data_IF_043320582940
#
_entry.id   IF_043320582940
#
_cell.length_a   1.000
_cell.length_b   1.000
_cell.length_c   1.000
_cell.angle_alpha   90.00
_cell.angle_beta   90.00
_cell.angle_gamma   90.00
#
_symmetry.space_group_name_H-M   'P 1'
#
loop_
_entity.id
_entity.type
_entity.pdbx_description
1 polymer ?
#
# COMPACT_ATOMS: atom_id res chain seq x y z
N UNK A 1 26.33 27.60 -10.17
CA UNK A 1 26.61 27.01 -8.69
C UNK A 1 25.13 28.04 -8.20
N UNK A 2 24.02 27.82 -8.04
CA UNK A 2 22.97 29.05 -7.69
C UNK A 2 23.45 29.45 -6.33
N UNK A 3 23.33 30.35 -5.75
CA UNK A 3 23.45 31.08 -4.41
C UNK A 3 22.62 31.73 -3.40
N UNK A 4 22.02 30.96 -2.97
CA UNK A 4 20.78 31.47 -2.07
C UNK A 4 20.76 32.20 -1.01
N UNK A 5 19.92 32.70 -1.07
CA UNK A 5 19.94 33.73 0.69
C UNK A 5 19.49 33.26 1.52
N UNK A 6 20.57 33.16 2.87
CA UNK A 6 20.12 32.61 3.68
C UNK A 6 19.39 33.52 4.68
N UNK A 7 18.27 33.27 5.37
CA UNK A 7 17.38 33.83 6.06
C UNK A 7 18.29 33.61 8.03
N UNK A 8 18.34 34.51 7.87
CA UNK A 8 19.20 34.82 9.61
C UNK A 8 17.88 33.58 10.84
N UNK A 9 17.20 33.08 10.53
CA UNK A 9 16.14 32.33 11.73
C UNK A 9 16.33 30.89 11.17
N UNK A 10 17.00 30.50 10.18
CA UNK A 10 17.14 29.15 10.10
C UNK A 10 18.22 28.21 10.24
N UNK A 11 18.37 27.57 11.48
CA UNK A 11 18.84 26.95 12.19
C UNK A 11 20.00 25.72 11.52
N UNK A 12 19.23 25.18 10.06
CA UNK A 12 19.84 24.06 9.35
C UNK A 12 19.27 24.74 8.34
N UNK A 13 20.63 23.64 7.07
CA UNK A 13 20.36 24.50 5.56
C UNK A 13 19.49 23.76 4.69
N UNK A 14 18.31 23.02 5.49
CA UNK A 14 17.61 22.30 4.43
C UNK A 14 16.55 23.36 4.49
N UNK A 15 16.13 23.56 6.22
CA UNK A 15 15.32 24.85 6.54
C UNK A 15 15.02 25.85 5.17
N UNK A 16 16.28 26.81 5.13
CA UNK A 16 16.50 27.46 3.73
C UNK A 16 16.43 27.50 2.79
N UNK A 17 16.42 25.64 2.41
CA UNK A 17 16.35 25.04 1.13
C UNK A 17 14.92 24.67 0.96
N UNK A 18 14.01 24.49 1.84
CA UNK A 18 12.64 24.62 1.89
C UNK A 18 11.75 25.72 1.44
N UNK A 19 12.28 26.74 2.28
CA UNK A 19 12.08 28.20 1.80
C UNK A 19 12.02 28.40 0.11
N UNK A 20 13.00 28.20 -0.37
CA UNK A 20 13.57 28.60 -1.79
C UNK A 20 12.41 27.14 -2.59
N UNK A 21 11.79 26.37 -2.05
CA UNK A 21 11.31 25.02 -2.97
C UNK A 21 12.14 23.63 -3.17
N UNK A 22 13.49 23.87 -2.39
CA UNK A 22 13.81 22.66 -2.45
C UNK A 22 14.15 21.85 -1.01
N UNK A 23 14.46 20.42 -1.49
CA UNK A 23 14.84 19.57 -0.75
C UNK A 23 16.53 19.19 -0.91
N UNK A 24 17.18 18.79 0.42
CA UNK A 24 18.43 18.06 0.36
C UNK A 24 18.17 17.01 0.98
N UNK A 25 19.27 16.11 0.57
CA UNK A 25 19.12 15.04 1.46
C UNK A 25 19.71 14.35 2.52
N UNK A 26 20.56 15.32 2.80
CA UNK A 26 21.17 15.37 4.27
C UNK A 26 20.89 16.95 5.02
N UNK A 27 20.93 16.67 6.06
CA UNK A 27 20.62 17.35 7.30
C UNK A 27 21.23 18.56 7.81
N UNK A 28 22.91 18.46 7.29
CA UNK A 28 23.96 18.72 8.05
C UNK A 28 24.70 19.26 6.81
N UNK A 29 25.15 18.77 5.85
CA UNK A 29 25.29 19.48 5.09
C UNK A 29 24.94 18.81 3.53
N UNK A 30 23.81 18.98 2.78
CA UNK A 30 23.41 18.88 1.12
C UNK A 30 24.22 19.36 0.36
N UNK A 31 25.20 18.71 -0.32
CA UNK A 31 25.94 18.50 -1.66
C UNK A 31 24.65 18.80 -2.74
N UNK A 32 23.51 17.97 -2.77
CA UNK A 32 22.85 18.51 -3.79
C UNK A 32 21.45 18.28 -3.22
N UNK A 33 20.80 19.47 -3.82
CA UNK A 33 19.47 19.30 -3.36
C UNK A 33 18.32 18.97 -4.60
N UNK A 34 16.88 18.87 -4.48
CA UNK A 34 16.08 18.47 -5.30
C UNK A 34 14.85 19.56 -5.50
N UNK A 35 14.41 20.08 -6.33
CA UNK A 35 13.17 20.92 -6.03
C UNK A 35 12.44 19.93 -5.28
N UNK A 36 10.91 20.81 -4.82
CA UNK A 36 9.56 20.05 -4.53
C UNK A 36 8.80 19.56 -5.69
N UNK A 37 8.49 20.13 -6.71
CA UNK A 37 8.09 20.40 -8.36
C UNK A 37 8.87 18.88 -8.74
N UNK A 38 10.41 18.90 -8.69
CA UNK A 38 10.61 17.40 -9.29
C UNK A 38 10.09 16.24 -8.31
N UNK A 39 9.92 16.61 -6.89
CA UNK A 39 9.68 15.39 -6.59
C UNK A 39 8.59 14.70 -6.80
N UNK A 40 7.06 16.14 -6.81
CA UNK A 40 6.50 15.62 -6.45
C UNK A 40 5.88 15.51 -8.04
N UNK A 41 6.16 15.67 -9.13
CA UNK A 41 6.40 15.27 -10.97
C UNK A 41 6.81 13.76 -10.84
N UNK A 42 7.62 13.18 -10.00
CA UNK A 42 8.09 11.88 -10.03
C UNK A 42 7.06 11.41 -9.14
N UNK A 43 6.29 11.65 -8.05
CA UNK A 43 5.14 11.61 -7.14
C UNK A 43 4.02 10.87 -8.56
N UNK A 44 3.68 12.11 -8.92
CA UNK A 44 2.19 11.71 -10.42
C UNK A 44 2.97 10.84 -11.24
N UNK A 45 4.08 10.39 -11.71
CA UNK A 45 4.43 9.95 -12.65
C UNK A 45 4.78 8.61 -12.20
N UNK A 46 4.93 7.98 -11.39
CA UNK A 46 4.91 7.11 -10.62
C UNK A 46 3.11 6.20 -10.67
N UNK A 47 2.32 7.52 -10.23
CA UNK A 47 1.12 6.66 -10.08
C UNK A 47 0.67 6.25 -11.30
N UNK A 48 1.02 7.20 -12.68
CA UNK A 48 0.50 6.69 -13.90
C UNK A 48 1.29 5.49 -14.68
N UNK A 49 2.62 5.64 -13.92
CA UNK A 49 3.59 4.22 -14.71
C UNK A 49 4.44 4.31 -13.76
N UNK A 50 3.73 2.94 -12.64
CA UNK A 50 4.61 2.43 -11.95
C UNK A 50 6.05 1.49 -12.19
N UNK A 51 6.34 1.47 -13.32
CA UNK A 51 7.55 1.02 -14.66
C UNK A 51 8.61 1.95 -14.22
N UNK A 52 8.00 3.30 -13.91
CA UNK A 52 9.00 4.52 -14.20
C UNK A 52 9.90 4.54 -12.90
N UNK A 53 10.75 4.32 -13.06
CA UNK A 53 12.06 4.04 -11.61
C UNK A 53 12.40 5.23 -11.44
N UNK A 54 13.38 5.14 -10.09
CA UNK A 54 14.13 6.29 -9.67
C UNK A 54 14.84 6.88 -10.28
N UNK A 55 16.33 5.30 -10.80
CA UNK A 55 17.01 5.75 -11.62
C UNK A 55 16.40 6.02 -13.25
N UNK A 56 15.47 5.74 -13.94
CA UNK A 56 14.85 6.44 -15.06
C UNK A 56 14.59 7.96 -14.95
N UNK A 57 14.57 8.40 -13.47
CA UNK A 57 13.98 9.51 -13.23
C UNK A 57 15.29 10.39 -13.23
N UNK A 58 16.53 9.62 -12.01
CA UNK A 58 17.72 10.49 -12.02
C UNK A 58 18.50 10.19 -13.38
N UNK A 59 18.25 9.45 -14.28
CA UNK A 59 19.14 9.55 -15.35
C UNK A 59 18.36 10.72 -16.44
N UNK A 60 17.25 10.82 -16.26
CA UNK A 60 16.44 11.99 -17.36
C UNK A 60 17.14 13.51 -17.01
N UNK A 61 17.11 13.37 -15.27
CA UNK A 61 17.45 14.92 -14.92
C UNK A 61 19.02 15.20 -15.14
N UNK A 62 19.60 14.16 -14.83
CA UNK A 62 21.06 14.15 -15.74
C UNK A 62 21.68 14.52 -17.23
N UNK A 63 20.13 13.89 -17.88
CA UNK A 63 20.69 14.37 -19.24
C UNK A 63 20.41 15.65 -19.64
N UNK A 64 18.47 16.45 -19.03
CA UNK A 64 18.28 17.91 -18.67
C UNK A 64 19.83 18.79 -18.41
N UNK A 65 20.08 18.36 -17.46
CA UNK A 65 21.22 18.72 -16.88
C UNK A 65 22.41 19.14 -17.75
N UNK A 66 22.82 18.02 -18.87
CA UNK A 66 24.09 17.63 -19.65
C UNK A 66 25.15 17.29 -18.50
N UNK A 67 24.53 16.48 -17.70
CA UNK A 67 25.79 16.09 -16.48
C UNK A 67 25.51 14.32 -16.96
N UNK A 68 27.31 13.27 -16.61
CA UNK A 68 27.24 12.57 -16.48
C UNK A 68 26.64 11.74 -15.09
N UNK A 69 25.47 10.30 -15.16
CA UNK A 69 24.97 10.10 -14.60
C UNK A 69 25.92 9.50 -13.46
N UNK A 70 25.38 9.50 -12.23
CA UNK A 70 26.22 8.82 -11.20
C UNK A 70 25.05 8.06 -10.41
N UNK A 71 25.73 6.42 -9.88
CA UNK A 71 24.76 6.01 -9.91
C UNK A 71 24.74 6.24 -8.15
N UNK A 72 25.14 7.06 -7.30
CA UNK A 72 24.47 7.32 -5.60
C UNK A 72 23.46 8.79 -5.54
N UNK A 73 23.47 9.08 -7.02
CA UNK A 73 21.68 9.66 -7.50
C UNK A 73 20.72 9.48 -7.13
N UNK A 74 20.88 7.97 -7.30
CA UNK A 74 19.61 7.80 -7.28
C UNK A 74 19.56 7.29 -5.02
N UNK A 75 20.67 7.29 -4.91
CA UNK A 75 20.47 6.99 -3.06
C UNK A 75 19.85 8.34 -2.68
N UNK A 76 20.82 9.23 -3.44
CA UNK A 76 20.21 10.89 -2.72
C UNK A 76 18.65 11.18 -3.15
N UNK A 77 18.15 10.58 -4.04
CA UNK A 77 17.25 11.22 -4.37
C UNK A 77 15.86 10.16 -4.03
N UNK A 78 15.99 9.19 -3.64
CA UNK A 78 15.53 8.08 -2.65
C UNK A 78 15.15 8.79 -1.09
N UNK A 79 16.71 9.11 -0.76
CA UNK A 79 16.59 9.62 0.39
C UNK A 79 15.78 10.91 0.92
N UNK A 80 16.00 11.50 -0.17
CA UNK A 80 15.36 12.99 -0.54
C UNK A 80 13.73 13.10 -0.81
N UNK A 81 13.66 12.11 -1.07
CA UNK A 81 12.51 11.53 -1.95
C UNK A 81 11.36 11.10 -0.54
N UNK A 82 11.91 9.99 0.68
CA UNK A 82 11.08 9.54 1.41
C UNK A 82 11.35 10.61 2.57
N UNK A 83 11.49 11.66 2.94
CA UNK A 83 11.58 12.97 3.66
C UNK A 83 10.15 14.17 3.06
N UNK A 84 10.50 14.08 1.65
CA UNK A 84 9.28 14.38 0.87
C UNK A 84 8.03 13.88 1.13
N UNK A 85 8.12 12.34 1.22
CA UNK A 85 6.95 12.13 1.16
C UNK A 85 6.14 12.46 3.14
N UNK A 86 7.07 12.16 3.87
CA UNK A 86 7.07 12.59 5.19
C UNK A 86 6.31 13.52 5.38
N UNK A 87 6.88 14.61 4.43
CA UNK A 87 6.30 15.92 4.62
C UNK A 87 4.76 16.15 4.23
N UNK A 88 4.76 15.52 2.92
CA UNK A 88 3.10 15.64 2.93
C UNK A 88 2.29 14.56 3.66
N UNK A 89 2.71 13.87 3.83
CA UNK A 89 1.77 12.97 4.83
C UNK A 89 1.55 13.81 6.39
N UNK A 90 2.81 14.08 6.67
CA UNK A 90 2.43 15.17 7.80
C UNK A 90 1.32 16.29 7.75
N UNK A 91 1.56 16.95 6.52
CA UNK A 91 0.52 18.34 6.26
C UNK A 91 -0.80 17.26 5.48
N UNK A 92 -0.80 16.45 5.14
CA UNK A 92 -2.23 15.66 5.21
C UNK A 92 -2.54 15.33 6.08
N UNK A 93 -2.17 14.78 7.40
CA UNK A 93 -3.08 14.50 8.38
C UNK A 93 -3.15 16.01 9.28
N UNK A 94 -2.34 17.24 9.44
CA UNK A 94 -2.76 18.16 9.73
C UNK A 94 -4.08 19.02 9.04
N UNK A 95 -4.72 18.03 7.86
CA UNK A 95 -5.40 18.96 6.93
C UNK A 95 -6.76 17.90 7.39
N UNK A 96 -6.68 16.63 7.80
CA UNK A 96 -7.37 15.63 8.14
C UNK A 96 -7.76 16.24 9.85
N UNK A 97 -6.61 16.34 10.42
CA UNK A 97 -7.37 16.88 11.99
C UNK A 97 -8.08 18.58 11.81
N UNK A 98 -7.84 19.48 11.12
CA UNK A 98 -8.23 20.70 11.00
C UNK A 98 -9.80 20.66 10.20
N UNK A 99 -9.93 19.15 9.77
CA UNK A 99 -11.09 19.27 9.08
C UNK A 99 -12.39 17.78 10.17
N UNK A 100 -11.55 17.86 11.38
CA UNK A 100 -12.18 16.39 12.22
C UNK A 100 -12.42 15.46 11.68
N UNK A 101 -11.36 15.08 10.70
CA UNK A 101 -11.28 13.39 10.33
C UNK A 101 -10.01 12.17 10.63
N UNK A 102 -10.17 12.84 11.92
CA UNK A 102 -9.38 11.66 12.60
C UNK A 102 -9.05 10.33 13.29
N UNK A 103 -10.87 10.39 13.72
CA UNK A 103 -11.28 8.99 13.86
C UNK A 103 -10.89 7.84 13.29
N UNK A 104 -10.49 6.85 13.40
CA UNK A 104 -9.77 5.40 13.14
C UNK A 104 -10.68 5.19 11.83
N UNK A 105 -12.13 5.30 11.93
CA UNK A 105 -12.94 4.38 11.31
C UNK A 105 -13.67 5.74 10.56
N UNK A 106 -13.28 6.91 10.63
CA UNK A 106 -13.77 7.87 10.37
C UNK A 106 -14.05 7.48 8.11
N UNK A 107 -12.68 7.07 7.95
CA UNK A 107 -12.62 6.78 6.25
C UNK A 107 -13.75 5.84 5.62
N UNK A 108 -13.45 4.46 6.32
CA UNK A 108 -14.47 3.53 5.97
C UNK A 108 -15.71 3.92 6.64
N UNK A 109 -16.02 4.70 7.20
CA UNK A 109 -18.25 5.32 7.22
C UNK A 109 -18.08 6.76 6.31
N UNK A 110 -17.04 7.36 5.55
CA UNK A 110 -17.58 8.65 4.55
C UNK A 110 -16.70 8.24 3.53
N UNK A 111 -16.02 7.18 2.96
CA UNK A 111 -15.42 6.74 2.00
C UNK A 111 -16.00 6.92 0.67
N UNK A 112 -17.30 6.23 0.68
CA UNK A 112 -18.37 5.94 -0.28
C UNK A 112 -19.39 7.11 0.30
N UNK A 113 -19.56 7.83 -0.59
CA UNK A 113 -21.25 8.68 -0.62
C UNK A 113 -22.14 7.76 -0.49
N UNK A 114 -22.04 6.82 -1.78
CA UNK A 114 -23.14 6.16 -2.09
C UNK A 114 -23.56 5.06 -1.70
N UNK A 115 -22.41 4.53 -0.23
CA UNK A 115 -22.75 3.34 0.97
C UNK A 115 -23.09 4.21 1.94
N UNK A 116 -22.46 5.02 2.61
CA UNK A 116 -22.63 5.22 3.57
C UNK A 116 -23.58 6.87 3.97
N UNK A 117 -23.77 7.34 2.79
CA UNK A 117 -24.88 8.68 2.72
C UNK A 117 -26.43 8.33 3.01
N UNK A 118 -27.06 7.96 3.91
CA UNK A 118 -28.52 7.99 4.06
C UNK A 118 -29.35 8.94 4.18
N UNK A 119 -30.42 9.28 3.47
CA UNK A 119 -31.88 9.87 3.53
C UNK A 119 -32.29 9.68 4.48
N UNK A 120 -32.73 11.01 5.18
CA UNK A 120 -34.13 10.84 6.09
C UNK A 120 -35.29 9.70 6.20
N UNK A 121 -35.78 9.73 4.68
CA UNK A 121 -36.50 8.66 3.85
C UNK A 121 -36.35 7.32 3.91
N UNK A 122 -35.57 6.83 3.87
CA UNK A 122 -34.47 6.00 3.01
C UNK A 122 -35.12 4.61 3.75
N UNK A 123 -35.69 3.87 3.20
CA UNK A 123 -35.87 2.41 3.77
C UNK A 123 -34.83 1.64 4.50
N UNK A 124 -34.89 1.16 5.89
CA UNK A 124 -34.04 0.12 6.00
C UNK A 124 -33.92 -1.03 5.73
N UNK A 125 -32.91 -1.24 4.63
CA UNK A 125 -32.47 -2.50 4.29
C UNK A 125 -32.18 -3.96 5.29
N UNK A 126 -32.00 -5.00 4.68
CA UNK A 126 -31.87 -5.97 5.61
C UNK A 126 -30.26 -5.97 5.83
N UNK A 127 -29.50 -5.43 4.87
CA UNK A 127 -28.17 -5.32 4.17
C UNK A 127 -27.60 -3.85 3.91
N UNK A 128 -27.08 -2.89 4.63
CA UNK A 128 -27.13 -1.62 4.72
C UNK A 128 -26.25 -1.34 2.83
N UNK A 129 -24.99 -2.17 3.37
CA UNK A 129 -23.79 -2.12 2.23
C UNK A 129 -23.43 -3.65 1.54
N UNK A 130 -22.75 -3.71 0.07
CA UNK A 130 -22.13 -5.12 -0.42
C UNK A 130 -20.69 -5.05 -0.56
N UNK A 131 -19.99 -5.73 -0.13
CA UNK A 131 -18.85 -6.02 -0.27
C UNK A 131 -17.99 -6.77 -1.38
N UNK A 132 -16.86 -6.17 -2.31
CA UNK A 132 -16.64 -7.37 -2.81
C UNK A 132 -15.15 -7.87 -2.23
N UNK A 133 -14.65 -8.81 -1.96
CA UNK A 133 -13.40 -9.15 -1.57
C UNK A 133 -12.93 -9.77 -2.39
N UNK A 134 -11.17 -9.35 -2.41
CA UNK A 134 -10.35 -10.29 -3.91
C UNK A 134 -8.96 -10.32 -2.77
N UNK A 135 -8.59 -11.20 -2.92
CA UNK A 135 -7.64 -12.01 -2.23
C UNK A 135 -6.56 -11.88 -3.73
N UNK A 136 -5.23 -11.01 -3.84
CA UNK A 136 -4.63 -11.08 -5.13
C UNK A 136 -3.61 -12.60 -5.03
N UNK A 137 -4.22 -13.40 -5.30
CA UNK A 137 -3.23 -15.33 -5.65
C UNK A 137 -2.65 -15.20 -6.48
N UNK A 138 -2.41 -14.10 -7.58
CA UNK A 138 -1.62 -14.46 -9.00
C UNK A 138 -0.34 -13.73 -9.09
N UNK A 139 0.77 -14.30 -8.35
CA UNK A 139 2.10 -14.35 -8.21
C UNK A 139 3.01 -12.97 -8.67
N UNK A 140 2.13 -11.58 -8.20
CA UNK A 140 2.54 -10.33 -8.38
C UNK A 140 3.10 -9.56 -7.22
N UNK A 141 2.32 -9.78 -6.18
CA UNK A 141 2.76 -9.73 -4.89
C UNK A 141 3.50 -9.98 -3.94
N UNK A 142 4.07 -11.13 -4.11
CA UNK A 142 4.69 -12.14 -3.02
C UNK A 142 6.16 -11.89 -2.93
N UNK A 143 6.57 -11.85 -1.25
CA UNK A 143 6.85 -11.79 -0.73
C UNK A 143 8.23 -12.69 -0.08
N UNK A 144 9.28 -13.19 -0.48
CA UNK A 144 9.93 -14.19 0.08
C UNK A 144 10.65 -13.93 0.78
N UNK A 145 10.33 -14.99 1.78
CA UNK A 145 11.10 -15.45 3.39
C UNK A 145 12.47 -15.10 3.16
N UNK A 146 13.10 -14.69 3.52
CA UNK A 146 14.60 -14.22 3.55
C UNK A 146 15.45 -15.14 4.03
N UNK A 147 14.80 -15.85 4.89
CA UNK A 147 15.45 -17.12 5.82
C UNK A 147 15.49 -18.33 4.32
N UNK A 148 14.54 -17.96 3.31
CA UNK A 148 15.02 -18.95 1.94
C UNK A 148 16.77 -18.81 1.15
N UNK A 149 17.04 -17.63 1.12
CA UNK A 149 18.10 -17.02 0.95
C UNK A 149 19.62 -17.27 1.88
N UNK A 150 19.29 -17.42 3.12
CA UNK A 150 20.11 -18.05 4.59
C UNK A 150 20.80 -16.80 4.83
N UNK A 151 19.78 -15.41 4.91
CA UNK A 151 20.08 -14.01 4.98
C UNK A 151 19.38 -13.63 6.27
N UNK A 152 19.99 -12.75 6.91
CA UNK A 152 19.17 -12.14 7.95
C UNK A 152 18.37 -11.52 7.72
N UNK A 153 17.23 -11.41 8.62
CA UNK A 153 15.66 -10.47 8.16
C UNK A 153 16.33 -9.50 8.37
N UNK A 154 16.00 -8.68 6.75
CA UNK A 154 16.18 -7.05 6.87
C UNK A 154 14.73 -6.71 7.31
N UNK A 155 14.40 -6.57 8.59
CA UNK A 155 13.13 -6.29 8.97
C UNK A 155 12.79 -4.78 7.82
N UNK A 156 11.85 -4.50 7.53
CA UNK A 156 11.03 -3.34 7.19
C UNK A 156 10.90 -2.30 7.98
N UNK A 157 11.19 -1.40 8.62
CA UNK A 157 10.58 -0.42 9.46
C UNK A 157 9.45 -0.22 9.40
N UNK A 158 8.80 0.25 7.62
CA UNK A 158 8.07 0.94 7.02
C UNK A 158 6.57 0.26 7.80
N UNK A 159 5.97 1.16 9.14
CA UNK A 159 4.71 0.54 9.01
C UNK A 159 3.46 1.38 8.04
N UNK A 160 2.36 0.60 7.73
CA UNK A 160 1.68 1.32 6.80
C UNK A 160 0.66 2.13 7.35
N UNK A 161 0.62 3.34 7.11
CA UNK A 161 0.49 4.61 7.54
C UNK A 161 -0.86 5.29 7.20
N UNK A 162 -1.69 4.60 6.51
CA UNK A 162 -2.97 4.45 5.36
C UNK A 162 -3.93 3.87 6.62
N UNK A 163 -5.28 4.61 7.12
CA UNK A 163 -6.05 4.19 7.25
C UNK A 163 -7.28 2.83 6.90
N UNK A 164 -6.88 2.66 5.80
CA UNK A 164 -7.43 1.64 4.74
C UNK A 164 -6.59 0.19 5.49
N UNK A 165 -5.44 0.31 5.72
CA UNK A 165 -4.86 -1.32 5.94
C UNK A 165 -5.24 -1.27 7.51
N UNK A 166 -5.40 -2.69 7.81
CA UNK A 166 -5.41 -3.44 8.70
C UNK A 166 -4.23 -4.02 9.25
N UNK A 167 -3.81 -4.11 10.69
CA UNK A 167 -2.16 -4.21 11.45
C UNK A 167 -2.47 -5.82 11.26
N UNK A 168 -1.54 -6.61 11.03
CA UNK A 168 -1.99 -7.94 11.06
C UNK A 168 -2.14 -8.68 12.87
N UNK A 169 -2.12 -7.91 13.79
CA UNK A 169 -2.21 -8.06 15.28
C UNK A 169 -3.91 -7.78 14.70
N UNK A 170 -4.55 -6.90 14.13
CA UNK A 170 -5.64 -7.06 14.40
C UNK A 170 -6.47 -7.90 13.22
N UNK A 171 -5.74 -8.87 12.34
CA UNK A 171 -6.53 -9.79 11.50
C UNK A 171 -6.29 -10.96 11.99
N UNK A 172 -5.07 -11.25 12.47
CA UNK A 172 -4.61 -12.84 13.01
C UNK A 172 -5.71 -12.91 14.42
N UNK A 173 -6.51 -11.62 15.14
CA UNK A 173 -7.90 -12.14 16.36
C UNK A 173 -8.62 -13.29 15.48
N UNK A 174 -8.69 -13.17 14.31
CA UNK A 174 -9.18 -14.02 13.28
C UNK A 174 -9.28 -15.69 12.78
N UNK A 175 -7.84 -15.90 13.10
CA UNK A 175 -7.16 -17.08 12.42
C UNK A 175 -7.75 -18.32 12.96
N UNK A 176 -8.52 -18.54 13.56
CA UNK A 176 -9.17 -19.91 14.78
C UNK A 176 -10.79 -19.26 14.35
N UNK A 177 -11.44 -18.25 14.36
CA UNK A 177 -12.73 -18.12 14.13
C UNK A 177 -13.62 -19.09 13.14
N UNK A 178 -12.86 -18.81 12.17
CA UNK A 178 -13.66 -19.83 11.03
C UNK A 178 -13.30 -20.83 11.19
N UNK A 179 -12.64 -21.86 11.43
CA UNK A 179 -12.21 -23.39 11.79
C UNK A 179 -13.22 -23.73 12.56
N UNK A 180 -14.05 -23.12 14.13
CA UNK A 180 -15.13 -23.22 14.51
C UNK A 180 -16.42 -23.54 13.76
N UNK A 181 -16.66 -22.94 12.72
CA UNK A 181 -17.78 -22.49 11.73
C UNK A 181 -18.15 -23.85 11.27
N UNK A 182 -17.25 -24.87 10.84
CA UNK A 182 -17.76 -25.62 9.88
C UNK A 182 -18.64 -27.38 10.67
N UNK A 183 -19.43 -26.73 11.57
CA UNK A 183 -19.95 -27.86 12.44
C UNK A 183 -21.67 -27.70 12.52
N UNK A 184 -21.79 -26.38 11.64
CA UNK A 184 -22.74 -26.46 10.76
C UNK A 184 -23.19 -26.85 9.28
N UNK A 185 -23.44 -28.45 9.35
CA UNK A 185 -24.23 -29.51 8.48
C UNK A 185 -25.96 -28.82 7.87
N UNK A 186 -24.96 -28.39 6.57
CA UNK A 186 -25.94 -27.83 5.12
C UNK A 186 -25.71 -29.05 4.80
N UNK A 187 -26.35 -30.51 4.74
CA UNK A 187 -26.82 -31.19 3.84
C UNK A 187 -27.82 -30.18 2.70
N UNK A 188 -27.25 -29.47 2.08
CA UNK A 188 -27.97 -28.88 0.99
C UNK A 188 -27.54 -30.31 -0.13
N UNK A 189 -28.96 -30.91 -0.38
CA UNK A 189 -28.99 -31.93 -1.24
C UNK A 189 -28.28 -31.39 -2.49
N UNK A 190 -26.78 -31.18 -3.25
CA UNK A 190 -26.34 -30.67 -4.29
C UNK A 190 -26.14 -32.75 -5.71
N UNK A 191 -27.17 -33.25 -4.58
CA UNK A 191 -26.96 -34.75 -5.72
C UNK A 191 -27.13 -34.55 -7.40
N UNK A 192 -28.34 -33.51 -7.48
CA UNK A 192 -29.06 -33.41 -8.73
C UNK A 192 -28.05 -32.65 -9.55
N UNK A 193 -27.22 -31.35 -9.24
CA UNK A 193 -26.69 -30.11 -9.82
C UNK A 193 -24.84 -30.96 -10.33
N UNK A 194 -24.31 -31.34 -9.53
CA UNK A 194 -23.17 -31.87 -9.44
C UNK A 194 -22.51 -33.16 -10.85
N UNK A 195 -23.90 -33.41 -12.02
CA UNK A 195 -23.80 -33.77 -12.91
C UNK A 195 -23.47 -33.20 -14.09
N UNK A 196 -23.37 -31.67 -14.42
CA UNK A 196 -23.70 -30.51 -15.34
C UNK A 196 -22.49 -30.03 -15.37
N UNK A 197 -21.95 -30.01 -14.62
CA UNK A 197 -20.30 -28.95 -14.32
C UNK A 197 -19.10 -29.33 -14.15
N UNK A 198 -18.72 -30.57 -14.50
CA UNK A 198 -17.19 -31.25 -15.04
C UNK A 198 -16.26 -29.68 -14.60
N UNK A 199 -16.30 -28.82 -14.94
CA UNK A 199 -15.52 -27.80 -14.59
C UNK A 199 -15.10 -27.49 -13.39
N UNK A 200 -15.88 -27.27 -12.04
CA UNK A 200 -15.60 -27.19 -10.59
C UNK A 200 -14.56 -28.10 -10.49
N UNK A 201 -14.98 -29.36 -10.75
CA UNK A 201 -14.09 -30.67 -9.88
C UNK A 201 -12.73 -30.62 -10.38
N UNK A 202 -12.74 -30.61 -11.76
CA UNK A 202 -11.12 -29.84 -12.21
C UNK A 202 -10.53 -29.08 -12.22
N UNK A 203 -11.50 -27.62 -11.34
CA UNK A 203 -10.85 -26.48 -11.04
C UNK A 203 -10.04 -26.64 -9.36
N UNK A 204 -10.74 -27.51 -8.76
CA UNK A 204 -10.78 -27.85 -7.47
C UNK A 204 -8.89 -29.00 -7.50
N UNK A 205 -9.13 -29.78 -8.19
CA UNK A 205 -8.31 -30.32 -8.65
C UNK A 205 -7.02 -30.42 -8.67
N UNK A 206 -6.83 -29.30 -9.19
CA UNK A 206 -5.14 -28.47 -9.72
C UNK A 206 -4.60 -27.84 -8.78
N UNK A 207 -5.87 -27.79 -7.16
CA UNK A 207 -4.80 -28.14 -5.90
C UNK A 207 -4.62 -28.75 -5.45
N UNK A 208 -3.58 -29.63 -5.79
CA UNK A 208 -2.79 -30.30 -5.14
C UNK A 208 -1.43 -29.77 -4.11
N UNK A 209 -1.22 -30.60 -3.11
CA UNK A 209 -0.84 -30.00 -1.94
C UNK A 209 0.76 -29.83 -2.07
N UNK A 210 1.32 -29.93 -3.14
CA UNK A 210 2.37 -29.30 -4.56
C UNK A 210 2.42 -27.67 -4.12
N UNK A 211 0.95 -27.02 -4.05
CA UNK A 211 0.98 -25.54 -4.12
C UNK A 211 1.37 -25.18 -2.65
N UNK A 212 0.80 -26.17 -1.58
CA UNK A 212 0.83 -25.53 -0.28
C UNK A 212 2.20 -25.63 0.45
N UNK A 213 3.26 -26.11 -0.79
CA UNK A 213 4.68 -26.66 0.23
C UNK A 213 5.16 -25.04 -0.68
N UNK A 214 4.67 -24.79 -1.82
CA UNK A 214 5.45 -23.62 -2.85
C UNK A 214 4.66 -22.24 -2.24
N UNK A 215 3.87 -22.70 -1.11
CA UNK A 215 3.36 -20.99 -0.87
C UNK A 215 4.36 -20.87 0.51
N UNK A 216 4.75 -22.00 1.50
CA UNK A 216 5.35 -21.75 2.84
C UNK A 216 7.00 -21.25 2.44
N UNK A 217 7.29 -20.71 1.35
CA UNK A 217 8.13 -20.45 1.10
C UNK A 217 8.36 -18.69 0.77
N UNK A 218 6.86 -18.15 0.62
CA UNK A 218 6.89 -16.72 0.86
C UNK A 218 6.41 -16.50 2.32
N UNK A 219 6.94 -15.32 3.04
CA UNK A 219 6.04 -14.48 4.21
C UNK A 219 5.11 -13.69 3.86
N UNK A 220 5.34 -12.89 2.80
CA UNK A 220 3.32 -12.16 2.35
C UNK A 220 3.26 -12.66 1.17
N UNK A 221 1.72 -13.87 1.03
CA UNK A 221 1.64 -14.20 -0.43
C UNK A 221 1.03 -13.35 -1.34
N UNK A 222 0.26 -12.47 -0.58
CA UNK A 222 -0.76 -11.17 -1.14
C UNK A 222 -0.90 -10.27 -0.54
N UNK A 223 -2.03 -9.53 -1.17
CA UNK A 223 -2.97 -8.49 -0.57
C UNK A 223 -4.28 -8.91 -0.64
N UNK A 224 -5.14 -8.60 0.31
CA UNK A 224 -6.07 -8.87 0.25
C UNK A 224 -6.77 -7.36 0.66
N UNK A 225 -8.25 -6.99 -0.57
CA UNK A 225 -8.68 -5.76 -0.51
C UNK A 225 -10.28 -6.18 -0.91
N UNK A 226 -10.99 -4.84 0.28
CA UNK A 226 -12.74 -5.10 0.23
C UNK A 226 -12.89 -3.43 -0.30
N UNK A 227 -13.58 -3.69 -0.94
CA UNK A 227 -14.62 -2.68 -2.62
C UNK A 227 -15.82 -2.87 -2.03
N UNK A 228 -16.33 -1.58 -1.82
CA UNK A 228 -17.74 -1.67 -2.34
C UNK A 228 -18.27 -1.25 -3.66
N UNK A 229 -19.15 -2.00 -4.05
CA UNK A 229 -20.06 -1.81 -5.36
C UNK A 229 -19.88 -0.79 -6.25
N UNK A 230 -19.47 0.29 -5.81
CA UNK A 230 -18.85 1.97 -6.59
C UNK A 230 -17.34 1.86 -6.52
N UNK A 231 -16.72 0.95 -6.20
CA UNK A 231 -15.47 0.70 -6.30
C UNK A 231 -14.37 1.26 -5.78
N UNK A 232 -14.87 1.83 -4.55
CA UNK A 232 -14.00 2.61 -3.34
C UNK A 232 -13.47 1.65 -2.55
N UNK A 233 -12.12 1.05 -2.50
CA UNK A 233 -11.27 0.84 -1.23
C UNK A 233 -11.96 1.29 -0.02
N UNK A 234 -12.17 0.27 0.42
CA UNK A 234 -12.73 0.10 2.24
C UNK A 234 -11.55 -0.04 3.36
N UNK A 235 -11.16 -1.66 3.07
CA UNK A 235 -9.96 -1.85 3.88
C UNK A 235 -8.91 -2.60 2.94
N UNK A 236 -7.76 -2.85 3.80
CA UNK A 236 -6.67 -3.67 2.18
C UNK A 236 -5.85 -4.34 4.12
N UNK A 237 -5.41 -5.06 3.59
CA UNK A 237 -4.43 -6.11 4.59
C UNK A 237 -3.48 -7.02 4.06
N UNK A 238 -2.50 -7.23 4.18
CA UNK A 238 -1.25 -8.39 3.77
C UNK A 238 -1.73 -9.48 4.26
N UNK A 239 -1.66 -10.82 3.49
CA UNK A 239 -1.47 -12.19 3.69
C UNK A 239 -0.24 -12.65 4.08
N UNK A 240 -0.10 -13.20 5.10
CA UNK A 240 1.13 -13.14 5.81
C UNK A 240 1.24 -14.97 5.95
N UNK A 241 2.02 -16.13 5.38
CA UNK A 241 2.28 -17.28 5.34
C UNK A 241 0.97 -18.12 5.16
N UNK A 242 0.26 -17.39 5.05
CA UNK A 242 -1.54 -18.35 4.32
C UNK A 242 -1.54 -19.03 3.65
N UNK A 243 -1.48 -20.40 3.24
CA UNK A 243 -1.82 -21.67 2.82
C UNK A 243 -3.36 -20.81 3.03
N UNK A 244 -4.04 -21.26 1.62
CA UNK A 244 -5.40 -21.98 1.58
C UNK A 244 -6.01 -22.20 2.40
N UNK A 245 -7.07 -21.55 3.29
CA UNK A 245 -8.05 -22.23 4.16
C UNK A 245 -8.75 -23.14 3.16
#
# INVERSE_FOLDING_TARGET
KATLISHSHHAFPNENLISHGYLGFSPISPSIAFSLQTLATFQQAHWTCPWFTIQAQCKTLCHLHSIPYCPYLCTQFSLAFNVYLEVVHHIDNCIQDALGRNSQDWQLLNECPACFYHLEDEPSLKFDWLVSIDGNKYNSLKWWDMMVYGKTLCEDSCTVRSTYWLSNAEVDQFEYKVKAKQVYDWEMDLDVASSLFNCVNHWCAAKSDQCKKMFSVFEESGIFIVTCWHCFVLLAWNMIKSSEL
#
